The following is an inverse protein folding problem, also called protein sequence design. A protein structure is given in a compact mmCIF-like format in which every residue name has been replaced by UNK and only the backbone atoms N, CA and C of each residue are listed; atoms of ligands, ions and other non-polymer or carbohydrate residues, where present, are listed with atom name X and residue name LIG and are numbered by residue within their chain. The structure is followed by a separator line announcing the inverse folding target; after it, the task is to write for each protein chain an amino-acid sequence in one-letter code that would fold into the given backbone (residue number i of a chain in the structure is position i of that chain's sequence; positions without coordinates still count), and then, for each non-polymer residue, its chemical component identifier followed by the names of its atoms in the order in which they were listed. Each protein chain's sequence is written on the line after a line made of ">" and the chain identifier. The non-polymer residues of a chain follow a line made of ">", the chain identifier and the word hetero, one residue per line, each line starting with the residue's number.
data_IF_420983963623
#
_entry.id   IF_420983963623
#
_cell.length_a   1.000
_cell.length_b   1.000
_cell.length_c   1.000
_cell.angle_alpha   90.00
_cell.angle_beta   90.00
_cell.angle_gamma   90.00
#
_symmetry.space_group_name_H-M   'P 1'
#
loop_
_entity.id
_entity.type
_entity.pdbx_description
1 polymer ?
#
# COMPACT_ATOMS: atom_id res chain seq x y z
N UNK A 1 -36.41 36.89 48.60
CA UNK A 1 -36.36 37.01 47.27
C UNK A 1 -36.41 35.99 46.42
N UNK A 2 -37.87 35.73 45.67
CA UNK A 2 -37.77 34.00 45.33
C UNK A 2 -37.40 34.06 44.12
N UNK A 3 -36.74 32.84 43.52
CA UNK A 3 -36.60 32.68 41.99
C UNK A 3 -36.81 31.22 41.86
N UNK A 4 -37.94 30.77 41.50
CA UNK A 4 -38.88 29.56 41.02
C UNK A 4 -37.55 28.73 40.29
N UNK A 5 -38.00 27.27 40.25
CA UNK A 5 -37.40 26.64 39.00
C UNK A 5 -38.25 25.82 38.36
N UNK A 6 -38.58 25.67 37.32
CA UNK A 6 -39.25 25.02 36.40
C UNK A 6 -39.36 23.79 36.39
N UNK A 7 -40.74 22.50 36.38
CA UNK A 7 -40.58 21.04 36.49
C UNK A 7 -39.95 19.93 35.31
N UNK A 8 -39.55 18.87 35.40
CA UNK A 8 -38.83 18.12 35.13
C UNK A 8 -40.10 17.48 33.84
N UNK A 9 -40.25 17.36 32.65
CA UNK A 9 -40.47 16.73 31.84
C UNK A 9 -39.95 15.42 31.42
N UNK A 10 -41.12 14.54 31.57
CA UNK A 10 -40.88 13.00 31.43
C UNK A 10 -41.05 12.64 29.98
N UNK A 11 -40.37 11.89 29.23
CA UNK A 11 -39.92 11.91 28.05
C UNK A 11 -40.41 10.46 28.11
N UNK A 12 -41.50 9.78 27.64
CA UNK A 12 -41.75 8.78 26.91
C UNK A 12 -40.94 7.80 26.05
N UNK A 13 -40.10 6.46 26.63
CA UNK A 13 -39.01 5.89 25.05
C UNK A 13 -40.53 5.67 24.03
N UNK A 14 -40.17 6.03 23.22
CA UNK A 14 -40.40 5.56 21.87
C UNK A 14 -39.71 4.39 20.89
N UNK A 15 -40.24 3.41 20.72
CA UNK A 15 -39.29 2.03 20.69
C UNK A 15 -38.98 2.51 19.32
N UNK A 16 -37.22 1.80 18.96
CA UNK A 16 -37.19 2.19 18.12
C UNK A 16 -36.89 0.74 17.36
N UNK A 17 -38.06 0.67 16.25
CA UNK A 17 -38.13 -0.68 15.69
C UNK A 17 -37.01 -0.36 14.80
N UNK A 18 -36.24 -1.35 14.74
CA UNK A 18 -34.83 -1.84 13.93
C UNK A 18 -35.69 -2.19 12.47
N UNK A 19 -35.38 -1.32 11.84
CA UNK A 19 -36.04 -1.85 9.71
C UNK A 19 -34.77 -3.01 9.53
N UNK A 20 -35.10 -4.01 9.46
CA UNK A 20 -34.10 -4.94 8.70
C UNK A 20 -33.76 -4.03 7.37
N UNK A 21 -32.21 -4.12 6.65
CA UNK A 21 -32.04 -3.86 6.20
C UNK A 21 -32.95 -4.40 4.66
N UNK A 22 -33.71 -3.47 3.82
CA UNK A 22 -34.21 -3.81 3.14
C UNK A 22 -33.90 -4.48 1.72
N UNK A 23 -34.40 -5.55 1.14
CA UNK A 23 -33.76 -6.06 0.16
C UNK A 23 -33.23 -5.26 -1.22
N UNK A 24 -31.96 -5.48 -1.05
CA UNK A 24 -31.92 -4.76 -2.35
C UNK A 24 -32.26 -5.45 -3.55
N UNK A 25 -32.90 -4.68 -5.05
CA UNK A 25 -33.41 -4.77 -6.06
C UNK A 25 -33.32 -6.64 -6.59
N UNK A 26 -34.39 -7.26 -6.49
CA UNK A 26 -34.57 -8.31 -7.15
C UNK A 26 -33.95 -8.33 -8.69
N UNK A 27 -32.99 -9.07 -9.50
CA UNK A 27 -33.11 -9.66 -10.91
C UNK A 27 -32.80 -8.49 -12.25
N UNK A 28 -32.00 -7.41 -11.74
CA UNK A 28 -31.91 -5.85 -12.92
C UNK A 28 -29.90 -6.67 -13.31
N UNK A 29 -29.75 -6.77 -14.50
CA UNK A 29 -28.44 -6.77 -14.87
C UNK A 29 -27.20 -5.79 -14.28
N UNK A 30 -26.40 -5.91 -13.70
CA UNK A 30 -25.64 -5.36 -12.71
C UNK A 30 -24.92 -3.66 -13.59
N UNK A 31 -25.16 -2.35 -13.41
CA UNK A 31 -25.05 -1.35 -13.68
C UNK A 31 -23.23 -1.23 -14.21
N UNK A 32 -22.54 -1.97 -13.82
CA UNK A 32 -20.75 -2.28 -14.31
C UNK A 32 -20.36 -3.73 -14.47
N UNK A 33 -19.95 -4.15 -16.04
CA UNK A 33 -18.84 -4.82 -16.11
C UNK A 33 -17.76 -4.61 -14.42
N UNK A 34 -16.83 -4.56 -14.97
CA UNK A 34 -16.02 -4.46 -13.83
C UNK A 34 -16.00 -2.66 -13.18
N UNK A 35 -16.06 -2.93 -11.49
CA UNK A 35 -15.41 -1.76 -10.60
C UNK A 35 -14.45 -2.27 -9.96
N UNK A 36 -13.35 -1.14 -10.22
CA UNK A 36 -11.67 -1.04 -9.79
C UNK A 36 -11.79 -0.32 -8.68
N UNK A 37 -11.76 -0.97 -7.05
CA UNK A 37 -11.68 0.29 -6.07
C UNK A 37 -10.39 0.86 -5.91
N UNK A 38 -9.97 1.75 -6.13
CA UNK A 38 -8.32 2.66 -5.65
C UNK A 38 -8.00 2.88 -7.00
N UNK A 39 -7.46 4.37 -7.13
CA UNK A 39 -7.04 4.41 -8.30
C UNK A 39 -5.22 4.87 -7.85
N UNK A 40 -4.52 4.06 -7.55
CA UNK A 40 -3.49 4.02 -7.31
C UNK A 40 -2.67 3.33 -8.38
N UNK A 41 -1.48 2.99 -8.44
CA UNK A 41 -0.60 2.33 -9.25
C UNK A 41 -0.91 1.03 -9.98
N UNK A 42 -1.59 0.15 -9.04
CA UNK A 42 -2.58 -1.19 -9.27
C UNK A 42 -3.76 -0.84 -10.13
N UNK A 43 -4.69 -0.03 -9.48
CA UNK A 43 -5.66 -0.11 -9.70
C UNK A 43 -6.08 0.88 -10.97
N UNK A 44 -5.25 1.85 -11.34
CA UNK A 44 -4.43 2.14 -13.40
C UNK A 44 -4.30 1.69 -14.17
N UNK A 45 -3.43 0.47 -13.41
CA UNK A 45 -2.56 -0.34 -14.25
C UNK A 45 -4.04 -1.60 -14.39
N UNK A 46 -4.57 -2.09 -13.75
CA UNK A 46 -5.62 -3.08 -13.82
C UNK A 46 -6.99 -2.68 -14.65
N UNK A 47 -7.30 -1.36 -14.52
CA UNK A 47 -8.44 -0.51 -15.64
C UNK A 47 -7.86 -0.48 -16.79
N UNK A 48 -6.25 0.19 -16.86
CA UNK A 48 -6.13 0.01 -18.72
C UNK A 48 -5.87 -1.02 -18.95
N UNK A 49 -5.67 -2.30 -18.64
CA UNK A 49 -5.58 -3.43 -19.13
C UNK A 49 -6.52 -4.14 -19.81
N UNK A 50 -7.53 -4.10 -18.55
CA UNK A 50 -9.48 -4.30 -18.97
C UNK A 50 -9.35 -3.99 -19.98
N UNK A 51 -9.35 -2.46 -20.07
CA UNK A 51 -9.82 -1.75 -21.08
C UNK A 51 -8.89 -2.36 -22.40
N UNK A 52 -7.88 -2.54 -22.35
CA UNK A 52 -7.22 -2.53 -23.67
C UNK A 52 -7.83 -3.73 -23.76
N UNK A 53 -8.63 -4.94 -23.09
CA UNK A 53 -9.16 -6.13 -23.53
C UNK A 53 -10.60 -5.80 -24.04
N UNK A 54 -11.09 -5.10 -24.12
CA UNK A 54 -12.33 -4.89 -24.87
C UNK A 54 -13.35 -4.97 -23.24
N UNK A 55 -12.86 -5.40 -22.34
CA UNK A 55 -13.49 -4.92 -20.72
C UNK A 55 -13.93 -3.40 -19.93
N UNK A 56 -15.55 -3.24 -20.10
CA UNK A 56 -15.59 -2.06 -19.31
C UNK A 56 -15.33 -2.01 -17.89
N UNK A 57 -14.74 -0.66 -17.55
CA UNK A 57 -13.91 -0.83 -16.11
C UNK A 57 -14.33 0.49 -15.55
N UNK A 58 -14.59 0.33 -14.70
CA UNK A 58 -15.04 1.86 -13.98
C UNK A 58 -14.24 2.11 -12.57
N UNK A 59 -13.18 3.06 -12.63
CA UNK A 59 -12.75 3.40 -11.23
C UNK A 59 -13.26 4.17 -10.41
N UNK A 60 -12.83 3.50 -8.63
CA UNK A 60 -13.02 4.56 -7.74
C UNK A 60 -12.08 5.31 -6.74
N UNK A 61 -11.79 6.20 -6.40
CA UNK A 61 -11.27 6.75 -5.44
C UNK A 61 -9.89 7.55 -5.78
N UNK A 62 -9.46 8.33 -4.89
CA UNK A 62 -8.61 9.60 -5.65
C UNK A 62 -7.58 9.47 -6.05
N UNK A 63 -7.23 9.50 -7.36
CA UNK A 63 -5.89 8.98 -8.27
C UNK A 63 -4.48 9.70 -7.25
N UNK A 64 -3.76 8.49 -7.52
CA UNK A 64 -2.49 8.63 -6.41
C UNK A 64 -2.97 8.99 -4.91
N UNK A 65 -3.97 8.77 -4.56
CA UNK A 65 -4.30 9.43 -2.98
C UNK A 65 -3.04 8.68 -1.94
N UNK A 66 -2.78 7.59 -1.83
CA UNK A 66 -1.72 7.18 -0.69
C UNK A 66 -0.39 7.71 -0.92
N UNK A 67 0.42 7.82 -2.38
CA UNK A 67 0.98 8.87 -2.66
C UNK A 67 1.37 9.77 -2.14
N UNK A 68 0.16 11.15 -2.45
CA UNK A 68 -0.02 12.30 -2.29
C UNK A 68 0.31 12.45 -0.51
N UNK A 69 -0.38 11.43 0.21
CA UNK A 69 -0.29 11.83 1.75
C UNK A 69 1.24 11.43 2.09
N UNK A 70 2.00 10.67 1.56
CA UNK A 70 3.51 9.93 2.20
C UNK A 70 4.43 11.79 2.22
N UNK A 71 5.45 11.53 3.13
CA UNK A 71 6.65 12.25 3.12
C UNK A 71 7.23 13.25 1.82
N UNK A 72 6.59 14.79 1.85
CA UNK A 72 7.39 15.46 0.62
C UNK A 72 8.85 15.39 0.87
N UNK A 73 9.29 15.14 -0.11
CA UNK A 73 10.82 14.84 -0.79
C UNK A 73 11.71 13.59 -0.21
N UNK A 74 10.61 12.55 -0.21
CA UNK A 74 10.63 11.08 -0.47
C UNK A 74 10.90 10.45 -1.89
N UNK A 75 11.86 10.08 -2.05
CA UNK A 75 12.36 9.20 -3.14
C UNK A 75 12.27 8.24 -3.73
N UNK A 76 12.02 7.50 -4.74
CA UNK A 76 11.85 6.49 -5.25
C UNK A 76 12.77 5.67 -5.80
N UNK A 77 13.28 4.45 -4.60
CA UNK A 77 14.59 4.26 -5.11
C UNK A 77 14.81 3.43 -7.05
N UNK A 78 13.83 2.53 -7.15
CA UNK A 78 13.43 1.65 -8.07
C UNK A 78 13.84 2.72 -9.55
N UNK A 79 14.56 2.03 -10.82
CA UNK A 79 14.92 2.72 -11.45
C UNK A 79 13.37 3.15 -12.66
N UNK A 80 13.50 4.13 -13.67
CA UNK A 80 12.26 4.46 -14.03
C UNK A 80 11.58 2.97 -14.85
N UNK A 81 11.99 2.14 -15.33
CA UNK A 81 11.13 0.81 -15.74
C UNK A 81 10.10 0.40 -14.56
N UNK A 82 10.94 0.03 -13.32
CA UNK A 82 10.51 -0.33 -12.29
C UNK A 82 9.78 0.43 -11.39
N UNK A 83 9.69 1.67 -12.08
CA UNK A 83 8.77 2.66 -11.37
C UNK A 83 7.50 3.30 -12.40
N UNK A 84 7.55 2.88 -13.72
CA UNK A 84 6.77 2.72 -14.70
C UNK A 84 5.53 1.91 -13.84
N UNK A 85 4.06 2.45 -14.12
CA UNK A 85 2.86 1.51 -13.39
C UNK A 85 2.08 0.74 -14.04
N UNK A 86 2.07 0.98 -15.59
CA UNK A 86 1.35 0.51 -17.06
C UNK A 86 2.24 -0.38 -17.40
N UNK A 87 3.53 -0.25 -17.78
CA UNK A 87 4.12 -1.10 -18.84
C UNK A 87 5.50 -0.44 -18.59
N UNK A 88 6.63 -1.58 -18.73
CA UNK A 88 7.99 -1.04 -18.77
C UNK A 88 8.60 0.18 -19.76
N UNK A 89 8.10 -0.26 -21.30
CA UNK A 89 8.49 0.28 -22.12
C UNK A 89 7.06 0.27 -22.96
N UNK A 90 6.50 1.53 -23.76
CA UNK A 90 5.52 1.82 -23.97
C UNK A 90 4.77 3.04 -24.04
N UNK A 91 3.38 3.64 -24.91
CA UNK A 91 3.22 4.66 -24.65
C UNK A 91 2.68 5.50 -22.92
N UNK A 92 2.03 4.56 -22.09
CA UNK A 92 2.07 4.34 -20.33
C UNK A 92 3.29 4.49 -19.77
N UNK A 93 4.61 4.48 -20.06
CA UNK A 93 6.08 3.85 -19.23
C UNK A 93 6.27 5.38 -18.82
N UNK A 94 6.93 5.61 -17.65
CA UNK A 94 7.60 6.84 -17.07
C UNK A 94 8.40 7.14 -18.37
N UNK A 95 9.55 6.78 -18.87
CA UNK A 95 10.26 7.01 -19.91
C UNK A 95 9.71 7.88 -20.96
N UNK A 96 8.08 7.24 -21.53
CA UNK A 96 7.66 8.08 -22.39
C UNK A 96 6.72 8.95 -22.00
N UNK A 97 6.42 9.48 -20.92
CA UNK A 97 5.70 10.97 -20.05
C UNK A 97 7.39 11.76 -19.81
N UNK A 98 8.32 11.34 -19.52
CA UNK A 98 9.41 12.21 -19.63
C UNK A 98 9.73 12.83 -20.49
N UNK A 99 9.62 11.79 -22.04
CA UNK A 99 9.83 12.56 -23.32
C UNK A 99 8.45 13.37 -23.63
N UNK A 100 7.31 12.81 -23.47
CA UNK A 100 6.24 14.30 -23.75
C UNK A 100 6.02 14.99 -22.90
N UNK A 101 6.35 15.11 -21.43
CA UNK A 101 6.11 16.47 -20.53
C UNK A 101 7.37 17.00 -21.04
N UNK A 102 8.45 16.51 -20.99
CA UNK A 102 9.33 17.66 -21.04
C UNK A 102 10.34 17.58 -19.93
N UNK A 103 9.79 16.83 -18.85
CA UNK A 103 10.02 16.39 -17.33
C UNK A 103 11.51 15.90 -17.38
N UNK A 104 12.41 16.55 -16.65
CA UNK A 104 13.84 16.02 -16.46
C UNK A 104 13.46 15.25 -14.82
N UNK A 105 13.46 13.96 -15.11
CA UNK A 105 13.27 12.86 -14.11
C UNK A 105 14.62 12.08 -13.96
N UNK A 106 15.06 12.48 -12.67
CA UNK A 106 15.92 11.85 -11.92
C UNK A 106 16.35 10.41 -11.61
N UNK A 107 17.19 10.16 -11.02
CA UNK A 107 17.28 8.69 -10.11
C UNK A 107 18.16 9.07 -8.53
N UNK A 108 17.83 8.69 -7.87
CA UNK A 108 16.26 8.26 -7.47
C UNK A 108 15.23 9.51 -7.71
N UNK A 109 14.05 8.58 -8.02
CA UNK A 109 12.80 9.42 -8.81
C UNK A 109 12.17 10.14 -7.69
N UNK A 110 12.02 11.65 -7.54
CA UNK A 110 11.38 12.38 -7.25
C UNK A 110 9.99 12.03 -6.72
N UNK A 111 9.36 11.88 -5.41
CA UNK A 111 7.86 11.20 -5.20
C UNK A 111 6.80 12.49 -5.92
N UNK A 112 7.09 13.51 -5.74
CA UNK A 112 6.32 14.52 -6.92
C UNK A 112 6.54 14.42 -8.41
N UNK A 113 7.48 13.85 -8.81
CA UNK A 113 7.08 13.32 -10.67
C UNK A 113 6.61 12.27 -10.17
N UNK A 114 6.68 11.05 -9.81
CA UNK A 114 6.09 10.11 -9.58
C UNK A 114 4.68 10.14 -9.25
N UNK A 115 3.79 11.41 -8.39
CA UNK A 115 2.53 11.58 -8.34
C UNK A 115 2.09 11.98 -9.43
N UNK A 116 2.75 12.85 -10.39
CA UNK A 116 2.65 13.87 -11.53
C UNK A 116 2.51 12.60 -12.65
N UNK A 117 3.61 11.66 -12.95
CA UNK A 117 3.67 10.68 -13.76
C UNK A 117 2.19 9.74 -13.31
N UNK A 118 1.80 9.60 -12.37
CA UNK A 118 0.66 9.03 -12.18
C UNK A 118 -1.09 9.32 -12.47
N UNK A 119 -1.15 10.82 -11.98
CA UNK A 119 -2.13 11.61 -12.19
C UNK A 119 -1.86 11.88 -13.99
N UNK A 120 -0.49 11.89 -14.86
CA UNK A 120 -0.86 11.91 -16.56
C UNK A 120 -1.54 10.55 -16.72
N UNK A 121 -0.70 9.04 -16.32
CA UNK A 121 -1.90 8.26 -16.37
C UNK A 121 -3.17 8.34 -16.21
N UNK A 122 -3.69 8.27 -15.11
CA UNK A 122 -5.36 8.40 -14.99
C UNK A 122 -6.08 9.79 -16.14
N UNK A 123 -5.36 10.54 -16.21
CA UNK A 123 -5.72 11.30 -17.35
C UNK A 123 -5.76 10.81 -18.76
N UNK A 124 -4.85 10.16 -19.24
CA UNK A 124 -4.72 9.52 -20.54
C UNK A 124 -5.45 7.80 -20.58
N UNK A 125 -5.47 6.87 -19.36
CA UNK A 125 -6.10 5.72 -19.36
C UNK A 125 -7.60 5.97 -19.36
N UNK A 126 -7.53 6.46 -18.37
CA UNK A 126 -8.96 6.20 -17.04
C UNK A 126 -9.51 8.06 -16.62
N UNK A 127 -9.69 8.63 -18.28
CA UNK A 127 -9.94 10.02 -18.11
C UNK A 127 -11.69 10.26 -17.40
N UNK A 128 -12.26 9.02 -17.06
CA UNK A 128 -13.84 9.04 -16.24
C UNK A 128 -13.42 8.56 -15.24
N UNK A 129 -12.65 8.68 -14.31
CA UNK A 129 -12.32 8.45 -13.03
C UNK A 129 -13.30 8.50 -11.79
N UNK A 130 -14.09 8.10 -11.16
CA UNK A 130 -14.63 8.63 -10.47
C UNK A 130 -13.86 9.08 -8.71
N UNK A 131 -14.06 9.97 -8.63
CA UNK A 131 -13.42 10.13 -7.00
C UNK A 131 -13.88 9.87 -6.14
N UNK A 132 -15.33 9.32 -6.17
CA UNK A 132 -15.58 8.91 -4.78
C UNK A 132 -15.15 7.78 -4.56
N UNK A 133 -14.87 7.48 -3.07
CA UNK A 133 -14.64 6.61 -2.33
C UNK A 133 -15.78 5.43 -1.82
N UNK A 134 -15.16 4.09 -2.14
CA UNK A 134 -16.05 3.00 -1.83
C UNK A 134 -15.69 3.09 -0.17
N UNK A 135 -17.10 3.54 0.54
CA UNK A 135 -17.59 2.84 2.02
C UNK A 135 -17.98 1.60 2.46
N UNK A 136 -18.34 0.81 1.50
CA UNK A 136 -19.47 -0.47 1.46
C UNK A 136 -19.44 -1.20 0.38
N UNK A 137 -18.61 -2.52 0.58
CA UNK A 137 -18.97 -3.26 -0.80
C UNK A 137 -19.52 -5.17 -0.02
N UNK A 138 -20.66 -5.40 -0.48
CA UNK A 138 -21.04 -6.71 -0.06
C UNK A 138 -21.74 -7.19 -1.50
N UNK A 139 -21.72 -8.66 -1.06
CA UNK A 139 -22.04 -9.60 -2.55
C UNK A 139 -23.66 -9.91 -2.08
N UNK A 140 -23.73 -9.83 -3.48
CA UNK A 140 -25.24 -9.68 -4.35
C UNK A 140 -25.75 -11.20 -5.33
N UNK A 141 -26.81 -11.56 -5.25
CA UNK A 141 -26.92 -12.94 -6.26
C UNK A 141 -26.17 -12.60 -7.93
N UNK A 142 -26.16 -11.04 -8.43
CA UNK A 142 -25.66 -10.86 -9.66
C UNK A 142 -24.37 -10.23 -9.50
N UNK A 143 -23.73 -10.48 -8.30
CA UNK A 143 -22.42 -9.81 -8.37
C UNK A 143 -21.93 -9.32 -6.99
N UNK A 144 -21.77 -7.74 -7.34
CA UNK A 144 -21.49 -7.03 -5.86
C UNK A 144 -22.04 -5.68 -5.91
N UNK A 145 -22.93 -5.46 -4.41
CA UNK A 145 -23.23 -4.21 -4.65
C UNK A 145 -22.06 -3.11 -3.59
N UNK A 146 -22.07 -1.90 -4.23
CA UNK A 146 -20.72 -0.86 -3.42
C UNK A 146 -21.74 0.11 -3.60
N UNK A 147 -21.07 0.62 -2.28
CA UNK A 147 -21.76 2.30 -1.40
C UNK A 147 -20.13 3.22 -1.41
N UNK A 148 -21.13 4.16 -1.84
CA UNK A 148 -19.65 5.51 -2.00
C UNK A 148 -20.38 6.10 -0.69
N UNK A 149 -19.29 7.04 -0.80
CA UNK A 149 -19.04 8.32 0.74
C UNK A 149 -20.15 9.14 0.65
N UNK A 150 -20.69 9.15 -0.49
CA UNK A 150 -21.99 10.01 -0.67
C UNK A 150 -22.90 9.48 -0.60
N UNK A 151 -23.04 8.02 0.28
CA UNK A 151 -24.37 7.36 0.29
C UNK A 151 -24.88 6.79 -1.39
N UNK A 152 -24.47 7.16 -2.18
CA UNK A 152 -24.90 6.30 -3.35
C UNK A 152 -24.47 5.17 -3.53
N UNK A 153 -25.47 4.10 -4.16
CA UNK A 153 -25.30 2.46 -4.60
C UNK A 153 -24.78 2.49 -5.78
N UNK A 154 -24.18 1.69 -6.38
CA UNK A 154 -23.30 0.63 -7.23
C UNK A 154 -23.29 -0.25 -7.52
N UNK A 155 -24.09 -1.15 -8.65
CA UNK A 155 -23.67 -2.52 -8.65
C UNK A 155 -22.52 -2.90 -9.82
N UNK A 156 -21.64 -3.92 -9.50
CA UNK A 156 -21.06 -4.58 -10.37
C UNK A 156 -20.73 -6.32 -10.58
N UNK A 157 -20.51 -6.51 -11.99
CA UNK A 157 -20.50 -8.03 -11.82
C UNK A 157 -19.32 -8.45 -11.51
N UNK A 158 -18.32 -7.91 -11.16
CA UNK A 158 -16.69 -8.19 -10.92
C UNK A 158 -16.14 -6.86 -9.70
N UNK A 159 -15.47 -7.33 -9.21
CA UNK A 159 -14.71 -6.22 -8.79
C UNK A 159 -13.08 -6.65 -8.45
N UNK A 160 -12.47 -5.57 -8.65
CA UNK A 160 -10.94 -5.02 -8.45
C UNK A 160 -10.66 -4.84 -6.92
N UNK A 161 -9.91 -5.02 -6.07
CA UNK A 161 -9.13 -3.99 -4.71
C UNK A 161 -8.23 -4.00 -5.19
N UNK A 162 -7.96 -2.53 -5.37
CA UNK A 162 -6.43 -1.67 -5.25
C UNK A 162 -6.52 -1.19 -4.51
N UNK A 163 -6.83 -1.30 -3.42
CA UNK A 163 -6.27 0.02 -2.51
C UNK A 163 -5.25 0.08 -1.37
N UNK A 164 -4.50 -0.51 -1.97
CA UNK A 164 -2.76 -0.22 -1.54
C UNK A 164 -2.98 -0.72 0.15
N UNK A 165 -1.99 0.08 1.13
CA UNK A 165 -1.43 -1.08 1.91
C UNK A 165 -1.55 0.15 3.35
N UNK A 166 -2.27 1.34 3.05
CA UNK A 166 -2.60 2.44 4.26
C UNK A 166 -3.31 1.51 5.36
N UNK A 167 -4.48 0.71 5.23
CA UNK A 167 -5.12 0.13 6.21
C UNK A 167 -3.96 -0.70 7.20
N UNK A 168 -2.90 -1.11 6.64
CA UNK A 168 -1.82 -2.57 7.04
C UNK A 168 -0.77 -1.88 8.21
N UNK A 169 -0.79 -0.46 7.99
CA UNK A 169 0.26 0.06 9.13
C UNK A 169 0.85 -0.66 10.51
N UNK A 170 1.99 -1.10 11.19
CA UNK A 170 2.03 -1.80 12.13
C UNK A 170 2.47 -1.03 13.44
N UNK A 171 1.61 -1.04 14.01
CA UNK A 171 1.71 -0.76 15.65
C UNK A 171 2.29 -1.74 16.12
N UNK A 172 3.35 -1.49 16.85
CA UNK A 172 3.54 -3.08 17.83
C UNK A 172 2.45 -2.83 18.80
N UNK A 173 1.61 -3.98 19.33
CA UNK A 173 1.30 -4.39 20.90
C UNK A 173 2.31 -4.40 21.38
N UNK A 174 2.09 -4.36 22.94
CA UNK A 174 2.35 -4.21 23.90
C UNK A 174 3.84 -3.10 24.45
N UNK A 175 3.90 -2.59 23.93
CA UNK A 175 5.08 -1.73 24.27
C UNK A 175 4.37 -0.34 25.04
N UNK A 176 3.27 -0.60 25.59
CA UNK A 176 2.67 0.92 26.38
C UNK A 176 2.25 1.89 25.40
N UNK A 177 1.88 1.85 24.32
CA UNK A 177 1.68 3.15 22.93
C UNK A 177 0.32 3.11 22.95
N UNK A 178 -0.69 2.39 23.34
CA UNK A 178 -2.04 2.31 23.74
C UNK A 178 -2.49 3.85 24.67
N UNK A 179 -3.65 4.21 23.70
CA UNK A 179 -3.90 5.13 24.71
C UNK A 179 -3.00 6.97 24.81
N UNK A 180 -1.70 6.49 24.07
CA UNK A 180 -0.85 7.76 23.75
C UNK A 180 -1.76 9.01 22.70
N UNK A 181 -1.71 10.19 23.02
CA UNK A 181 -2.12 10.80 22.09
C UNK A 181 -1.07 10.92 20.78
N UNK A 182 -1.76 11.06 19.29
CA UNK A 182 -1.18 11.17 18.06
C UNK A 182 0.37 11.99 18.27
N UNK A 183 -0.30 13.15 18.99
CA UNK A 183 0.52 14.15 19.44
C UNK A 183 2.09 13.43 19.70
N UNK A 184 2.09 12.63 20.33
CA UNK A 184 3.49 11.49 21.11
C UNK A 184 3.95 10.55 20.23
N UNK A 185 2.71 10.09 19.50
CA UNK A 185 2.78 8.47 19.15
C UNK A 185 2.16 8.53 17.18
N UNK A 186 3.29 8.60 15.98
CA UNK A 186 2.68 8.23 15.58
C UNK A 186 3.11 7.68 13.96
N UNK A 187 2.72 6.96 12.96
CA UNK A 187 2.82 6.02 12.01
C UNK A 187 3.78 7.02 11.09
N UNK A 188 4.59 6.75 10.34
CA UNK A 188 5.13 7.57 9.33
C UNK A 188 4.25 7.68 8.03
N UNK A 189 3.24 7.00 7.87
CA UNK A 189 2.38 6.95 7.13
C UNK A 189 1.51 8.23 7.11
N UNK A 190 1.06 8.98 8.72
CA UNK A 190 0.74 9.70 9.05
C UNK A 190 0.98 11.32 8.49
N UNK A 191 1.99 11.22 8.18
CA UNK A 191 2.83 12.67 8.21
C UNK A 191 3.35 13.00 6.50
N UNK A 192 2.51 13.88 6.39
CA UNK A 192 2.86 14.76 4.54
C UNK A 192 4.11 15.65 4.27
N UNK A 193 3.97 16.59 5.82
CA UNK A 193 4.89 17.64 6.04
C UNK A 193 5.69 16.90 7.35
N UNK A 194 6.83 16.51 7.66
CA UNK A 194 7.66 16.55 8.64
C UNK A 194 8.48 17.98 9.01
N UNK A 195 8.12 18.88 8.26
CA UNK A 195 8.00 20.33 8.78
C UNK A 195 7.67 20.53 10.43
N UNK A 196 6.23 20.03 10.29
CA UNK A 196 5.73 19.96 11.98
C UNK A 196 6.32 19.55 13.07
N UNK A 197 7.64 18.81 13.24
CA UNK A 197 8.61 18.67 13.85
C UNK A 197 10.00 19.59 14.21
N UNK A 198 9.72 20.46 13.22
CA UNK A 198 10.66 21.68 13.80
C UNK A 198 10.85 22.28 15.35
N UNK A 199 12.11 22.10 15.91
CA UNK A 199 12.12 21.94 17.26
C UNK A 199 12.33 21.06 18.25
N UNK A 200 11.74 19.97 17.93
CA UNK A 200 11.18 18.77 18.36
C UNK A 200 12.44 17.62 18.34
N UNK A 201 12.57 16.76 19.79
CA UNK A 201 13.29 15.99 19.72
C UNK A 201 12.53 14.69 19.57
N UNK A 202 12.43 13.98 18.19
CA UNK A 202 11.98 12.70 17.53
C UNK A 202 12.81 11.29 18.03
N UNK A 203 12.46 10.18 18.36
CA UNK A 203 13.08 8.96 17.99
C UNK A 203 12.22 8.09 16.91
N UNK A 204 12.76 7.78 16.57
CA UNK A 204 12.23 7.44 15.03
C UNK A 204 12.43 5.43 15.00
N UNK A 205 11.52 4.70 15.93
CA UNK A 205 10.90 3.24 15.88
C UNK A 205 11.08 2.26 13.96
N UNK A 206 12.39 1.67 13.58
CA UNK A 206 12.72 1.14 12.61
C UNK A 206 13.90 1.06 12.14
N UNK A 207 14.11 0.04 11.18
CA UNK A 207 15.22 -0.33 10.74
C UNK A 207 15.02 0.03 8.80
N UNK A 208 14.18 0.12 8.52
CA UNK A 208 13.63 0.02 6.72
C UNK A 208 13.63 1.45 6.34
N UNK A 209 13.73 1.93 5.19
CA UNK A 209 13.56 2.50 4.22
C UNK A 209 12.84 4.08 4.52
N UNK A 210 11.38 3.94 4.94
CA UNK A 210 10.71 5.05 5.40
C UNK A 210 10.95 5.70 6.40
N UNK A 211 11.64 4.49 8.07
CA UNK A 211 12.24 5.39 9.05
C UNK A 211 13.23 6.58 9.20
N UNK A 212 14.55 6.11 8.19
CA UNK A 212 15.25 6.52 7.71
C UNK A 212 15.37 7.43 6.88
N UNK A 213 14.71 7.60 6.04
CA UNK A 213 14.36 8.98 4.93
C UNK A 213 13.38 10.04 5.90
N UNK A 214 11.91 9.30 6.56
CA UNK A 214 11.56 10.23 8.01
C UNK A 214 12.58 11.15 8.44
N UNK A 215 13.08 10.12 9.05
CA UNK A 215 14.44 10.93 10.17
C UNK A 215 15.09 11.77 9.42
N UNK A 216 16.06 11.62 7.96
CA UNK A 216 16.27 12.86 7.54
C UNK A 216 15.81 14.07 6.70
N UNK A 217 14.56 13.73 6.54
CA UNK A 217 13.57 14.72 6.71
C UNK A 217 13.28 15.42 7.44
N UNK A 218 12.87 14.78 8.66
CA UNK A 218 12.33 15.81 9.32
C UNK A 218 14.10 16.43 10.19
N UNK A 219 15.50 15.87 10.38
CA UNK A 219 16.37 16.93 10.54
C UNK A 219 16.45 17.84 9.51
N UNK A 220 16.54 17.60 8.52
CA UNK A 220 16.49 18.88 7.00
C UNK A 220 15.65 19.92 7.09
N UNK A 221 14.20 19.41 8.27
CA UNK A 221 13.34 20.56 8.24
C UNK A 221 13.23 21.19 9.61
N UNK A 222 14.67 21.20 10.38
CA UNK A 222 14.73 21.50 11.80
C UNK A 222 14.38 21.35 12.85
N UNK A 223 14.02 19.65 13.04
CA UNK A 223 13.65 18.79 14.18
C UNK A 223 15.37 19.30 14.95
N UNK A 224 15.05 19.10 15.83
CA UNK A 224 16.33 19.67 17.04
C UNK A 224 17.17 18.49 17.31
N UNK A 225 16.35 17.05 17.69
CA UNK A 225 17.28 16.06 17.19
C UNK A 225 16.41 14.88 17.11
N UNK A 226 17.06 14.10 15.76
CA UNK A 226 16.47 12.67 15.85
C UNK A 226 17.79 11.56 16.39
N UNK A 227 16.93 10.50 16.64
CA UNK A 227 17.86 9.44 16.86
C UNK A 227 16.87 8.28 16.14
N UNK A 228 17.57 7.27 15.50
CA UNK A 228 16.86 5.82 14.48
C UNK A 228 17.18 4.98 15.81
N UNK A 229 16.01 3.96 16.19
CA UNK A 229 16.06 2.71 17.09
C UNK A 229 15.94 1.99 16.39
N UNK A 230 16.90 0.58 16.19
CA UNK A 230 17.19 -0.34 14.98
C UNK A 230 17.09 -1.21 15.97
N UNK A 231 15.87 -2.38 16.12
CA UNK A 231 16.15 -3.59 17.06
C UNK A 231 17.09 -5.05 16.20
N UNK A 232 17.33 -4.74 14.96
CA UNK A 232 18.41 -5.55 14.75
C UNK A 232 19.81 -4.90 14.75
N UNK A 233 21.03 -6.04 15.28
CA UNK A 233 22.44 -5.40 15.44
C UNK A 233 23.05 -4.89 14.16
N UNK A 234 22.48 -4.27 13.16
CA UNK A 234 23.04 -4.06 11.76
C UNK A 234 21.95 -3.33 11.23
N UNK A 235 22.29 -2.32 10.59
CA UNK A 235 21.33 -1.86 9.47
C UNK A 235 21.44 -2.50 7.97
N UNK A 236 20.88 -2.70 7.04
CA UNK A 236 21.01 -3.48 5.84
C UNK A 236 21.08 -1.96 4.30
N UNK A 237 22.61 -2.39 4.74
CA UNK A 237 22.48 -0.37 3.75
C UNK A 237 22.45 -1.15 1.88
N UNK A 238 21.05 -0.77 1.25
CA UNK A 238 20.99 -0.99 -0.43
C UNK A 238 22.39 -0.20 -1.19
N UNK A 239 23.33 -1.05 -1.54
CA UNK A 239 24.23 -0.56 -2.59
C UNK A 239 23.54 -0.28 -3.72
N UNK A 240 23.73 1.09 -4.50
CA UNK A 240 23.64 1.63 -5.74
C UNK A 240 23.78 0.63 -6.48
N UNK A 241 23.45 1.11 -7.41
CA UNK A 241 23.60 0.02 -9.23
C UNK A 241 25.05 -0.18 -9.66
N UNK A 242 25.73 0.67 -8.69
CA UNK A 242 27.46 -0.22 -9.13
C UNK A 242 27.61 -1.57 -9.53
N UNK A 243 26.63 -2.42 -8.80
CA UNK A 243 27.42 -3.81 -9.45
C UNK A 243 26.67 -4.09 -11.00
N UNK A 244 25.77 -3.86 -11.15
CA UNK A 244 24.95 -3.36 -12.52
C UNK A 244 26.37 -3.17 -13.59
N UNK A 245 26.76 -2.15 -13.36
CA UNK A 245 27.83 -1.11 -13.90
C UNK A 245 28.96 -2.08 -14.47
N UNK A 246 29.42 -3.04 -12.78
CA UNK A 246 30.53 -4.11 -13.69
C UNK A 246 30.09 -5.43 -14.36
N UNK A 247 28.96 -5.50 -14.12
CA UNK A 247 28.85 -6.89 -14.64
C UNK A 247 28.64 -6.01 -16.58
N UNK A 248 28.38 -5.17 -16.89
CA UNK A 248 28.36 -4.59 -18.07
C UNK A 248 27.49 -5.36 -19.31
N UNK A 249 27.60 -5.64 -20.48
CA UNK A 249 26.55 -6.13 -21.40
C UNK A 249 25.65 -7.78 -20.44
N UNK A 250 26.20 -8.23 -19.76
CA UNK A 250 25.30 -9.27 -19.08
C UNK A 250 24.37 -9.03 -17.91
N UNK A 251 24.32 -7.47 -17.64
CA UNK A 251 23.64 -6.87 -16.04
C UNK A 251 22.44 -7.27 -17.03
N UNK A 252 22.03 -6.90 -17.50
CA UNK A 252 20.19 -7.26 -18.23
C UNK A 252 19.81 -9.08 -18.18
N UNK A 253 20.34 -9.56 -17.88
CA UNK A 253 20.12 -11.20 -18.20
C UNK A 253 20.38 -11.54 -16.51
N UNK A 254 21.40 -11.15 -16.45
CA UNK A 254 21.24 -11.64 -14.49
C UNK A 254 20.49 -10.73 -13.40
N UNK A 255 19.85 -10.03 -14.19
CA UNK A 255 19.10 -8.69 -13.13
C UNK A 255 17.77 -8.19 -13.33
N UNK A 256 16.38 -8.51 -13.12
CA UNK A 256 15.30 -8.12 -13.51
C UNK A 256 15.10 -6.54 -13.57
N UNK A 257 14.63 -6.46 -14.34
CA UNK A 257 14.16 -4.56 -14.38
C UNK A 257 13.31 -4.46 -13.93
N UNK A 258 12.40 -5.00 -12.89
CA UNK A 258 11.79 -4.79 -11.90
C UNK A 258 12.29 -4.36 -10.28
N UNK A 259 13.68 -4.68 -10.44
CA UNK A 259 14.72 -3.94 -8.97
C UNK A 259 14.26 -4.71 -8.11
N UNK A 260 13.57 -5.69 -7.93
CA UNK A 260 13.30 -6.40 -6.65
C UNK A 260 13.64 -7.92 -6.24
N UNK A 261 14.61 -7.72 -5.21
CA UNK A 261 14.89 -9.37 -4.45
C UNK A 261 16.21 -8.86 -4.86
N UNK A 262 17.03 -10.37 -4.16
CA UNK A 262 18.66 -10.09 -4.51
C UNK A 262 18.58 -11.09 -5.89
N UNK A 263 19.89 -10.82 -6.60
CA UNK A 263 20.34 -11.01 -8.03
C UNK A 263 20.33 -12.07 -8.94
N UNK A 264 20.17 -13.27 -8.27
CA UNK A 264 19.61 -14.53 -8.50
C UNK A 264 17.82 -14.83 -8.47
N UNK A 265 17.54 -14.30 -7.43
CA UNK A 265 16.07 -14.57 -7.36
C UNK A 265 14.95 -13.47 -8.05
N UNK A 266 15.71 -11.75 -8.55
CA UNK A 266 15.50 -11.21 -9.48
C UNK A 266 14.58 -11.70 -10.06
N UNK A 267 14.87 -12.67 -10.99
CA UNK A 267 14.19 -12.94 -12.26
C UNK A 267 13.11 -13.90 -12.05
N UNK A 268 13.13 -14.40 -11.12
CA UNK A 268 12.40 -15.31 -10.41
C UNK A 268 10.76 -14.65 -9.46
N UNK A 269 11.29 -13.65 -9.13
CA UNK A 269 10.54 -12.73 -8.33
C UNK A 269 9.75 -11.94 -9.47
N UNK A 270 10.25 -11.73 -10.66
CA UNK A 270 9.75 -10.92 -12.02
C UNK A 270 8.58 -12.04 -12.45
N UNK A 271 8.36 -12.84 -12.57
CA UNK A 271 7.49 -14.01 -12.94
C UNK A 271 6.63 -14.51 -11.64
N UNK A 272 5.32 -14.15 -11.61
CA UNK A 272 4.37 -14.49 -10.58
C UNK A 272 3.86 -15.81 -10.75
N UNK A 273 3.69 -16.08 -11.94
CA UNK A 273 3.18 -17.38 -12.47
C UNK A 273 4.56 -18.40 -12.25
N UNK A 274 5.64 -18.22 -12.39
CA UNK A 274 6.63 -19.50 -11.75
C UNK A 274 6.94 -19.44 -9.97
N UNK A 275 7.25 -18.24 -9.75
CA UNK A 275 7.31 -17.75 -8.38
C UNK A 275 5.95 -19.02 -7.30
N UNK A 276 4.26 -18.43 -7.92
CA UNK A 276 3.38 -19.71 -7.34
C UNK A 276 3.69 -21.32 -7.31
N UNK A 277 4.42 -21.81 -8.19
CA UNK A 277 4.85 -23.53 -8.43
C UNK A 277 5.83 -23.82 -7.72
N UNK A 278 6.43 -23.02 -7.12
CA UNK A 278 7.24 -23.12 -6.12
C UNK A 278 6.89 -23.96 -4.15
N UNK A 279 7.46 -24.77 -4.07
CA UNK A 279 7.09 -24.93 -2.68
C UNK A 279 7.04 -23.60 -1.46
N UNK A 280 5.69 -23.47 -0.62
CA UNK A 280 5.65 -22.76 -0.18
C UNK A 280 6.90 -22.48 0.99
N UNK A 281 7.70 -22.96 1.33
CA UNK A 281 9.01 -22.62 1.94
C UNK A 281 10.08 -22.01 1.40
N UNK A 282 9.88 -22.14 0.11
CA UNK A 282 10.75 -21.47 -1.39
C UNK A 282 10.27 -20.62 -1.27
N UNK A 283 8.98 -20.06 -1.67
CA UNK A 283 8.02 -18.95 -1.28
C UNK A 283 8.64 -17.78 -0.33
N UNK A 284 8.65 -18.53 0.98
CA UNK A 284 8.59 -17.67 1.99
C UNK A 284 10.23 -17.10 2.14
N UNK A 285 11.20 -18.27 2.00
CA UNK A 285 12.16 -17.69 2.16
C UNK A 285 13.03 -16.79 0.66
N UNK A 286 12.24 -16.82 -0.17
CA UNK A 286 12.35 -15.76 -1.02
C UNK A 286 12.45 -14.74 -0.74
N UNK A 287 10.65 -14.79 -0.57
CA UNK A 287 10.16 -13.65 0.11
C UNK A 287 10.44 -12.64 1.25
N UNK A 288 10.79 -13.15 2.54
CA UNK A 288 11.66 -12.72 3.42
C UNK A 288 12.77 -11.92 3.08
N UNK A 289 13.58 -12.26 1.93
CA UNK A 289 14.82 -11.59 1.50
C UNK A 289 14.43 -10.77 0.77
N UNK A 290 13.18 -10.74 0.18
CA UNK A 290 13.18 -9.37 -1.13
C UNK A 290 12.61 -8.18 -0.45
N UNK A 291 11.70 -9.06 0.87
CA UNK A 291 11.05 -8.18 1.84
C UNK A 291 11.36 -7.55 2.47
N UNK A 292 12.63 -7.51 3.54
CA UNK A 292 13.60 -7.53 4.08
C UNK A 292 13.59 -5.87 4.46
N UNK A 293 13.44 -5.13 6.20
CA UNK A 293 13.99 -4.02 6.43
C UNK A 293 15.57 -3.37 5.60
N UNK A 294 15.33 -2.65 5.28
CA UNK A 294 16.64 -1.92 4.41
C UNK A 294 16.34 -0.68 3.96
N UNK A 295 18.17 0.12 3.67
CA UNK A 295 17.82 1.43 3.88
C UNK A 295 18.58 1.80 2.65
N UNK A 296 18.30 2.43 1.74
CA UNK A 296 18.91 3.14 0.24
C UNK A 296 20.04 3.87 0.27
N UNK A 297 21.31 3.84 0.16
CA UNK A 297 22.45 4.01 0.10
C UNK A 297 22.62 6.35 0.08
N UNK A 298 21.62 6.15 -1.02
CA UNK A 298 21.15 7.47 -1.03
C UNK A 298 20.65 8.26 0.27
N UNK A 299 19.26 7.68 1.26
CA UNK A 299 19.24 8.40 2.15
C UNK A 299 20.37 8.28 3.29
N UNK A 300 21.67 7.04 2.84
CA UNK A 300 22.22 7.09 4.04
C UNK A 300 23.29 9.05 3.75
N UNK A 301 23.54 9.54 2.92
CA UNK A 301 24.01 10.32 2.65
C UNK A 301 23.41 11.78 3.33
N UNK A 302 21.76 11.60 3.31
CA UNK A 302 21.24 12.71 3.76
C UNK A 302 21.18 12.65 5.50
N UNK A 303 21.26 11.26 6.24
CA UNK A 303 21.12 11.37 7.29
C UNK A 303 22.46 12.42 8.17
N UNK A 304 23.80 12.41 7.46
CA UNK A 304 24.63 13.00 7.83
C UNK A 304 25.10 12.88 9.68
N UNK A 305 24.42 13.04 10.89
CA UNK A 305 25.20 12.78 12.36
C UNK A 305 23.88 12.43 12.90
N UNK A 306 22.88 12.27 12.05
CA UNK A 306 21.44 11.54 12.84
C UNK A 306 22.45 10.54 13.53
N UNK A 307 21.84 10.07 14.75
CA UNK A 307 22.30 8.81 15.71
C UNK A 307 21.41 7.72 15.23
N UNK A 308 22.54 6.45 15.46
CA UNK A 308 21.40 5.00 14.80
C UNK A 308 21.63 4.33 16.07
N UNK A 309 20.74 4.23 16.92
CA UNK A 309 21.25 3.01 17.71
C UNK A 309 20.53 1.38 17.41
N UNK A 310 21.70 0.51 17.02
CA UNK A 310 21.62 -0.40 16.52
C UNK A 310 21.42 -1.52 17.95
N UNK A 311 20.56 -2.64 17.64
CA UNK A 311 20.65 -3.76 18.79
C UNK A 311 19.84 -3.63 19.77
N UNK A 312 18.88 -2.43 19.30
CA UNK A 312 18.09 -1.69 20.45
C UNK A 312 16.41 -1.74 20.05
N UNK A 313 15.74 -1.99 21.02
CA UNK A 313 14.45 -2.18 20.67
C UNK A 313 13.92 -1.31 21.46
N UNK A 314 12.73 -1.00 21.51
CA UNK A 314 11.69 -0.20 22.30
C UNK A 314 11.16 -1.68 23.37
N UNK A 315 10.94 -1.45 25.14
CA UNK A 315 10.11 -2.20 25.75
C UNK A 315 9.06 -1.47 26.36
N UNK A 316 9.02 -0.25 26.42
CA UNK A 316 7.87 0.38 26.66
C UNK A 316 7.78 2.00 26.77
N UNK A 317 6.74 2.32 26.37
CA UNK A 317 6.75 4.44 26.50
C UNK A 317 5.45 4.71 27.31
N UNK A 318 5.68 5.82 28.05
CA UNK A 318 4.79 6.20 29.03
C UNK A 318 5.36 7.80 29.10
N UNK A 319 4.02 9.02 29.43
CA UNK A 319 4.13 9.96 29.28
C UNK A 319 4.75 10.40 30.20
N UNK A 320 5.45 11.11 31.26
CA UNK A 320 6.01 11.89 31.97
C UNK A 320 5.99 13.42 31.86
N UNK A 321 5.78 13.78 32.68
CA UNK A 321 6.51 15.34 32.77
C UNK A 321 6.06 16.45 31.64
N UNK A 322 4.81 16.16 30.41
CA UNK A 322 4.93 16.74 29.59
C UNK A 322 5.78 16.22 28.27
N UNK A 323 7.30 15.15 28.60
CA UNK A 323 7.57 14.10 27.15
C UNK A 323 7.61 12.59 27.55
N UNK A 324 7.68 12.24 26.44
CA UNK A 324 7.41 10.69 26.14
C UNK A 324 8.87 10.25 26.58
N UNK A 325 8.61 9.36 27.71
CA UNK A 325 9.67 8.45 28.33
C UNK A 325 9.90 7.29 28.05
N UNK A 326 10.94 6.53 26.92
CA UNK A 326 11.09 5.63 26.07
C UNK A 326 11.86 4.92 27.02
N UNK A 327 12.01 3.31 27.03
CA UNK A 327 12.46 2.27 27.45
C UNK A 327 13.11 1.28 26.80
N UNK A 328 14.17 1.13 26.74
CA UNK A 328 14.63 0.45 25.73
C UNK A 328 15.15 -0.78 26.32
N UNK A 329 15.46 -1.55 25.52
CA UNK A 329 15.68 -3.31 25.37
C UNK A 329 17.27 -3.23 26.24
N UNK A 330 17.89 -2.86 25.96
CA UNK A 330 19.27 -2.16 26.88
C UNK A 330 19.72 -1.69 28.16
N UNK A 331 17.77 -1.36 28.43
CA UNK A 331 18.18 -0.87 30.03
C UNK A 331 18.36 0.71 29.84
N UNK A 332 18.53 1.16 28.65
CA UNK A 332 18.84 2.79 28.40
C UNK A 332 17.16 3.53 28.39
N UNK A 333 17.52 4.75 28.76
CA UNK A 333 15.95 5.64 28.34
C UNK A 333 16.04 6.51 27.62
N UNK A 334 15.21 6.97 27.20
CA UNK A 334 14.95 8.51 26.37
C UNK A 334 14.11 9.39 26.60
N UNK A 335 14.26 10.56 26.17
CA UNK A 335 13.22 11.74 26.46
C UNK A 335 12.83 12.29 25.41
N UNK A 336 11.69 12.55 24.61
CA UNK A 336 11.77 12.50 23.44
C UNK A 336 10.45 13.14 23.25
N UNK A 337 10.34 14.47 22.64
CA UNK A 337 8.79 14.84 22.18
C UNK A 337 7.96 14.24 21.71
N UNK A 338 8.04 13.10 20.67
CA UNK A 338 7.70 12.58 19.74
C UNK A 338 8.77 10.99 19.14
N UNK A 339 7.23 10.04 19.80
CA UNK A 339 8.05 8.63 18.79
C UNK A 339 7.72 8.73 17.50
N UNK A 340 7.83 8.60 16.60
CA UNK A 340 7.75 7.99 15.41
C UNK A 340 7.95 6.56 14.78
N UNK A 341 7.05 6.00 15.07
CA UNK A 341 6.94 5.01 14.18
C UNK A 341 7.19 4.11 12.50
N UNK A 342 8.40 4.01 12.18
CA UNK A 342 8.81 3.65 10.90
C UNK A 342 8.68 1.81 11.16
N UNK A 343 7.72 1.17 11.74
CA UNK A 343 7.67 -0.16 11.93
C UNK A 343 6.84 -0.98 10.93
N UNK A 344 6.26 -0.60 9.38
CA UNK A 344 5.73 -0.53 7.97
C UNK A 344 4.88 -1.53 7.85
N UNK A 345 4.19 -2.41 7.30
CA UNK A 345 2.95 -2.70 7.47
C UNK A 345 2.86 -4.33 7.00
N UNK A 346 1.89 -4.75 7.62
CA UNK A 346 1.84 -6.33 7.96
C UNK A 346 0.20 -6.13 7.22
N UNK A 347 0.27 -6.84 5.76
CA UNK A 347 -1.66 -7.28 5.36
C UNK A 347 -1.97 -8.19 6.15
N UNK A 348 -3.15 -7.26 6.07
CA UNK A 348 -4.57 -8.02 6.80
C UNK A 348 -6.11 -7.44 5.94
N UNK A 349 -6.68 -8.11 4.86
CA UNK A 349 -7.48 -7.72 4.24
C UNK A 349 -8.37 -7.59 5.35
N UNK A 350 -8.64 -8.14 6.31
CA UNK A 350 -9.67 -7.81 7.21
C UNK A 350 -9.93 -6.44 8.03
N UNK A 351 -8.18 -5.72 7.56
CA UNK A 351 -8.86 -4.27 7.66
C UNK A 351 -9.54 -3.55 6.51
N UNK A 352 -9.73 -3.98 5.61
CA UNK A 352 -10.40 -3.09 4.79
C UNK A 352 -11.71 -3.01 5.48
N UNK A 353 -11.67 -1.65 5.71
CA UNK A 353 -13.73 -1.38 6.78
C UNK A 353 -14.33 -1.61 5.60
N UNK A 354 -14.54 -1.29 4.33
CA UNK A 354 -15.46 -1.34 3.05
C UNK A 354 -15.72 -2.54 2.96
N UNK A 355 -15.37 -4.03 3.29
CA UNK A 355 -15.40 -5.07 2.94
C UNK A 355 -16.30 -5.87 3.97
N UNK A 356 -17.61 -5.87 3.94
CA UNK A 356 -18.64 -6.55 4.91
C UNK A 356 -18.28 -8.16 5.67
N UNK A 357 -18.78 -8.53 6.24
CA UNK A 357 -18.65 -9.58 6.97
C UNK A 357 -19.10 -10.80 6.41
N UNK A 358 -19.89 -11.00 5.50
CA UNK A 358 -20.24 -12.28 4.66
C UNK A 358 -19.50 -11.87 3.60
N UNK A 359 -18.90 -11.03 2.94
CA UNK A 359 -17.36 -11.31 1.79
C UNK A 359 -16.27 -11.82 2.75
N UNK A 360 -15.86 -11.04 4.02
CA UNK A 360 -14.72 -11.74 5.14
C UNK A 360 -14.97 -13.41 5.43
N UNK A 361 -16.39 -13.63 5.85
CA UNK A 361 -16.10 -15.05 5.83
C UNK A 361 -16.13 -15.74 4.82
N UNK A 362 -16.08 -15.70 3.76
CA UNK A 362 -16.52 -16.57 2.36
C UNK A 362 -15.06 -16.40 1.92
N UNK A 363 -13.89 -15.34 2.22
CA UNK A 363 -12.41 -14.93 2.22
C UNK A 363 -11.35 -16.18 2.94
N UNK A 364 -11.03 -16.71 1.59
CA UNK A 364 -9.58 -17.76 2.43
C UNK A 364 -8.63 -17.09 2.46
N UNK A 365 -7.96 -17.32 3.28
CA UNK A 365 -6.81 -16.31 4.12
C UNK A 365 -5.68 -16.65 4.83
N UNK A 366 -4.71 -16.28 4.62
CA UNK A 366 -3.34 -17.01 5.16
C UNK A 366 -2.46 -16.23 5.77
N UNK A 367 -2.35 -16.40 7.13
CA UNK A 367 -1.43 -14.42 7.66
C UNK A 367 -2.33 -13.73 7.35
N UNK A 368 -3.35 -13.10 7.68
CA UNK A 368 -3.89 -12.07 6.87
C UNK A 368 -4.10 -11.40 5.72
N UNK A 369 -3.13 -12.67 4.58
CA UNK A 369 -3.22 -12.57 2.99
C UNK A 369 -4.45 -12.82 2.23
N UNK A 370 -4.99 -12.90 1.57
CA UNK A 370 -5.81 -13.64 0.56
C UNK A 370 -5.46 -14.94 -0.11
N UNK A 371 -5.85 -15.78 0.03
CA UNK A 371 -5.20 -16.66 -0.69
C UNK A 371 -6.36 -16.60 -2.29
N UNK A 372 -4.77 -16.21 -3.11
CA UNK A 372 -5.75 -15.98 -4.64
C UNK A 372 -5.50 -17.40 -5.54
N UNK A 373 -6.12 -16.75 -6.97
CA UNK A 373 -6.21 -18.13 -7.62
C UNK A 373 -5.85 -17.52 -9.02
N UNK A 374 -5.97 -18.05 -10.63
CA UNK A 374 -5.72 -16.93 -11.54
C UNK A 374 -6.22 -16.06 -11.83
N UNK A 375 -5.86 -14.98 -12.25
CA UNK A 375 -6.22 -13.60 -12.40
C UNK A 375 -6.56 -12.69 -11.11
N UNK A 376 -6.01 -13.44 -10.18
CA UNK A 376 -5.87 -12.78 -8.84
C UNK A 376 -7.27 -12.59 -8.10
N UNK A 377 -8.17 -13.95 -8.62
CA UNK A 377 -9.37 -13.99 -7.81
C UNK A 377 -9.34 -14.70 -6.41
N UNK A 378 -10.44 -14.27 -5.53
CA UNK A 378 -10.55 -14.33 -4.68
C UNK A 378 -11.08 -16.09 -4.17
N UNK A 379 -11.46 -16.67 -3.28
CA UNK A 379 -12.14 -17.62 -3.01
C UNK A 379 -13.77 -16.92 -3.31
N UNK A 380 -13.92 -15.71 -3.45
CA UNK A 380 -15.43 -15.19 -3.48
C UNK A 380 -15.29 -14.54 -4.94
N UNK A 381 -16.19 -15.83 -5.50
CA UNK A 381 -16.44 -15.30 -6.99
C UNK A 381 -16.70 -14.17 -7.38
N UNK A 382 -15.75 -13.21 -8.57
CA UNK A 382 -15.88 -12.43 -8.93
C UNK A 382 -15.23 -11.25 -8.28
N UNK A 383 -14.41 -11.67 -7.23
CA UNK A 383 -13.60 -10.37 -6.14
C UNK A 383 -12.10 -10.78 -6.21
N UNK A 384 -11.60 -10.06 -7.40
CA UNK A 384 -9.56 -9.73 -7.61
C UNK A 384 -8.91 -8.96 -6.67
N UNK A 385 -7.92 -9.42 -6.36
CA UNK A 385 -7.40 -8.22 -5.23
C UNK A 385 -6.01 -7.93 -5.40
N UNK A 386 -5.08 -7.05 -5.99
CA UNK A 386 -4.24 -7.18 -6.50
C UNK A 386 -3.23 -5.73 -5.94
N UNK A 387 -2.10 -5.61 -5.54
CA UNK A 387 -1.11 -5.09 -5.09
C UNK A 387 -0.27 -5.93 -4.01
N UNK A 388 -0.41 -5.35 -2.40
CA UNK A 388 0.44 -5.87 -1.41
C UNK A 388 -0.66 -7.60 -1.16
N UNK A 389 -2.05 -7.13 -1.18
CA UNK A 389 -2.90 -8.79 -1.07
C UNK A 389 -2.13 -9.78 -1.87
N UNK A 390 -1.68 -9.56 -3.03
CA UNK A 390 -1.49 -10.64 -3.71
C UNK A 390 0.04 -11.01 -3.41
N UNK A 391 0.58 -10.76 -2.70
CA UNK A 391 2.38 -11.01 -2.01
C UNK A 391 2.39 -12.42 -2.01
N UNK A 392 0.99 -12.93 -1.32
CA UNK A 392 1.80 -14.53 -0.68
C UNK A 392 1.32 -15.41 -1.63
N UNK A 393 0.08 -15.26 -2.47
CA UNK A 393 -0.17 -16.21 -3.58
C UNK A 393 0.94 -15.89 -4.69
N UNK A 394 1.41 -14.48 -5.19
CA UNK A 394 1.87 -14.41 -6.37
C UNK A 394 3.84 -13.44 -6.45
N UNK A 395 3.61 -14.11 -4.77
CA UNK A 395 5.04 -13.23 -4.57
C UNK A 395 5.74 -11.43 -4.39
N UNK A 396 6.80 -11.53 -3.89
CA UNK A 396 6.79 -9.80 -3.54
C UNK A 396 7.01 -9.14 -3.94
N UNK A 397 7.18 -9.49 -5.51
CA UNK A 397 6.88 -8.42 -6.08
C UNK A 397 5.45 -7.25 -6.21
N UNK A 398 4.43 -7.81 -5.96
CA UNK A 398 3.35 -7.10 -5.84
C UNK A 398 2.92 -6.43 -5.05
N UNK A 399 4.24 -6.50 -3.76
CA UNK A 399 4.11 -5.04 -3.02
C UNK A 399 4.74 -3.93 -3.36
N UNK A 400 5.37 -3.79 -4.94
CA UNK A 400 6.06 -2.64 -5.75
C UNK A 400 5.32 -2.67 -6.90
N UNK A 401 5.51 -1.36 -7.26
CA UNK A 401 4.80 -0.49 -8.26
C UNK A 401 5.12 -1.38 -9.56
N UNK A 402 6.05 -1.88 -9.72
CA UNK A 402 6.44 -2.80 -10.79
C UNK A 402 5.97 -3.83 -10.64
N UNK A 403 4.97 -4.49 -9.46
CA UNK A 403 3.99 -5.11 -9.90
C UNK A 403 2.97 -5.44 -10.44
N UNK A 404 2.60 -3.93 -10.70
CA UNK A 404 1.24 -3.62 -11.44
C UNK A 404 1.40 -4.01 -12.84
N UNK A 405 2.14 -4.13 -13.63
CA UNK A 405 2.09 -4.50 -14.48
C UNK A 405 1.44 -5.80 -15.14
N UNK A 406 2.05 -6.87 -14.50
CA UNK A 406 1.64 -8.45 -14.00
C UNK A 406 0.18 -8.59 -14.00
N UNK A 407 -0.16 -7.86 -12.58
CA UNK A 407 -1.34 -8.13 -11.94
C UNK A 407 -2.31 -7.06 -12.64
N UNK A 408 -2.36 -6.25 -13.43
CA UNK A 408 -3.33 -5.90 -14.11
C UNK A 408 -3.99 -6.57 -15.63
N UNK A 409 -2.18 -6.85 -16.07
CA UNK A 409 -2.20 -8.08 -17.56
C UNK A 409 -3.34 -9.37 -16.87
N UNK A 410 -2.64 -9.67 -15.42
CA UNK A 410 -3.13 -11.30 -15.32
C UNK A 410 -4.76 -11.42 -15.03
N UNK A 411 -5.18 -10.19 -14.12
CA UNK A 411 -6.94 -9.60 -14.17
C UNK A 411 -7.11 -9.60 -16.07
N UNK A 412 -6.57 -9.28 -16.38
CA UNK A 412 -7.09 -8.52 -17.63
C UNK A 412 -7.54 -10.03 -18.67
N UNK A 413 -6.95 -10.83 -18.81
CA UNK A 413 -6.81 -12.12 -19.01
C UNK A 413 -7.75 -13.06 -19.07
N UNK A 414 -7.89 -12.82 -17.30
CA UNK A 414 -8.86 -13.51 -16.59
C UNK A 414 -10.17 -13.44 -16.61
N UNK A 415 -10.58 -12.21 -16.77
CA UNK A 415 -12.02 -11.25 -16.70
C UNK A 415 -12.51 -11.17 -18.56
N UNK A 416 -11.54 -11.03 -19.19
CA UNK A 416 -12.25 -10.62 -20.80
C UNK A 416 -12.12 -12.20 -21.28
N UNK A 417 -11.24 -13.47 -20.85
CA UNK A 417 -11.47 -14.74 -21.13
C UNK A 417 -12.57 -15.16 -20.81
N UNK A 418 -13.09 -15.05 -19.92
CA UNK A 418 -14.76 -15.62 -19.29
C UNK A 418 -15.64 -14.71 -20.17
N UNK A 419 -15.60 -13.47 -20.38
CA UNK A 419 -16.80 -12.76 -20.98
C UNK A 419 -16.79 -13.07 -22.57
N UNK A 420 -15.65 -13.58 -22.70
CA UNK A 420 -15.64 -14.62 -24.23
C UNK A 420 -15.99 -15.78 -24.52
N UNK A 421 -16.41 -16.46 -23.42
CA UNK A 421 -16.89 -17.62 -23.15
C UNK A 421 -15.74 -18.55 -24.32
N UNK A 422 -14.32 -18.22 -24.02
CA UNK A 422 -13.15 -19.35 -24.65
C UNK A 422 -12.90 -19.86 -23.19
N UNK A 423 -12.40 -20.99 -23.15
CA UNK A 423 -11.75 -21.60 -22.51
C UNK A 423 -10.39 -21.05 -22.34
N UNK A 424 -9.85 -20.56 -21.09
CA UNK A 424 -8.17 -20.10 -21.04
C UNK A 424 -7.20 -21.27 -21.17
N UNK A 425 -6.86 -22.02 -21.83
CA UNK A 425 -5.99 -22.82 -22.35
C UNK A 425 -5.43 -22.87 -20.97
N UNK A 426 -5.48 -24.46 -20.80
CA UNK A 426 -5.17 -25.06 -19.99
C UNK A 426 -3.40 -25.22 -20.28
N UNK A 427 -2.35 -24.72 -19.18
CA UNK A 427 -1.16 -25.62 -19.77
C UNK A 427 -1.24 -27.36 -19.26
N UNK A 428 -1.09 -27.87 -20.42
CA UNK A 428 -1.66 -29.41 -20.80
C UNK A 428 -0.05 -29.69 -19.42
N UNK A 429 -0.04 -30.39 -19.07
CA UNK A 429 1.12 -30.74 -18.09
C UNK A 429 2.06 -31.55 -18.74
#
# INVERSE_FOLDING_TARGET
>A
MSTSSPPAGTHSAAGATGGAPGDAAAGGAPDLEVAVIGAGPHGLSAATHLRRAGVQAHVFGSPMGFWKTMPEGMKLRSNMSATSMVETVGPLSLTTYAQLSGAQIEHPVELSDFIEYGSWVQRTAVPDLDERMVSGLARTSAGFALELDDGARVSARRVVVACGIAPFERIPAGLGLEGLPAERVSHTAHHRDLGAFAGRRVAVLGGGQSAFESAALMRERGAAHVEVLVRKPSVVWLRGHGVKKRIGRLGPIVYAPTDVGPLWYSRLVEKPGLFRQLPREAQDKIAARSIRPACSHFVRVRLGEIAISTGVGLRGAREQDGQLRLSLTDGSEREVDHLMLGTGYKVDVSRYAFLDDGILAELRRADGYPVLQRGLETSVPGLHMVGAPAAWSFGPINRFVSGSWFAGGAVAREIAGRSSGRPVGGVRS
#
